data_IF_033993655444
#
_entry.id   IF_033993655444
#
_cell.length_a   1.000
_cell.length_b   1.000
_cell.length_c   1.000
_cell.angle_alpha   90.00
_cell.angle_beta   90.00
_cell.angle_gamma   90.00
#
_symmetry.space_group_name_H-M   'P 1'
#
loop_
_entity.id
_entity.type
_entity.pdbx_description
1 polymer ?
#
# COMPACT_ATOMS: atom_id res chain seq x y z
N UNK A 1 -19.65 14.19 -7.85
CA UNK A 1 -18.53 14.52 -7.57
C UNK A 1 -17.87 14.19 -6.83
N UNK A 2 -19.04 13.76 -5.29
CA UNK A 2 -19.25 13.06 -4.30
C UNK A 2 -18.80 11.44 -4.15
N UNK A 3 -19.74 11.20 -4.88
CA UNK A 3 -19.61 9.25 -5.21
C UNK A 3 -18.31 9.00 -6.01
N UNK A 4 -17.81 9.51 -6.50
CA UNK A 4 -16.75 9.24 -7.27
C UNK A 4 -15.37 9.07 -6.42
N UNK A 5 -14.95 10.09 -5.45
CA UNK A 5 -14.34 10.34 -4.51
C UNK A 5 -14.23 9.16 -3.30
N UNK A 6 -15.90 8.99 -3.00
CA UNK A 6 -16.08 7.70 -2.37
C UNK A 6 -15.51 6.89 -3.02
N UNK A 7 -15.94 6.37 -4.13
CA UNK A 7 -15.29 4.85 -4.53
C UNK A 7 -13.72 5.34 -5.11
N UNK A 8 -13.38 6.16 -5.40
CA UNK A 8 -11.78 5.97 -5.20
C UNK A 8 -11.04 5.89 -4.05
N UNK A 9 -11.94 6.24 -2.66
CA UNK A 9 -11.34 6.24 -1.58
C UNK A 9 -11.07 4.71 -1.32
N UNK A 10 -12.21 4.07 -1.41
CA UNK A 10 -12.74 2.91 -1.25
C UNK A 10 -12.05 1.70 -2.00
N UNK A 11 -11.59 2.24 -2.93
CA UNK A 11 -10.55 1.12 -4.06
C UNK A 11 -9.27 1.39 -3.59
N UNK A 12 -8.73 2.44 -3.21
CA UNK A 12 -7.45 3.01 -2.69
C UNK A 12 -7.08 2.12 -1.57
N UNK A 13 -8.04 1.96 -0.45
CA UNK A 13 -7.94 1.71 0.81
C UNK A 13 -8.08 0.08 1.07
N UNK A 14 -8.75 -0.36 -0.50
CA UNK A 14 -8.81 -1.92 -0.42
C UNK A 14 -7.09 -2.64 -1.16
N UNK A 15 -6.89 -1.58 -2.20
CA UNK A 15 -5.54 -1.64 -3.19
C UNK A 15 -4.48 -1.72 -2.01
N UNK A 16 -4.49 -0.91 -1.16
CA UNK A 16 -3.49 -0.53 -0.11
C UNK A 16 -3.40 -2.06 1.16
N UNK A 17 -4.55 -2.41 1.08
CA UNK A 17 -4.81 -3.46 2.36
C UNK A 17 -3.90 -4.34 2.68
N UNK A 18 -3.43 -5.27 1.36
CA UNK A 18 -2.49 -6.40 1.85
C UNK A 18 -0.94 -5.53 2.47
N UNK A 19 -0.83 -5.01 1.44
CA UNK A 19 0.78 -4.46 1.91
C UNK A 19 0.51 -3.72 3.81
N UNK A 20 -0.60 -3.18 3.43
CA UNK A 20 -0.63 -2.41 4.94
C UNK A 20 -1.11 -3.91 6.03
N UNK A 21 -1.48 -4.73 5.82
CA UNK A 21 -1.79 -5.74 7.03
C UNK A 21 -0.37 -6.70 6.67
N UNK A 22 0.66 -6.85 6.23
CA UNK A 22 1.58 -7.36 6.22
C UNK A 22 2.81 -6.74 6.72
N UNK A 23 2.62 -5.37 6.68
CA UNK A 23 3.67 -4.30 7.15
C UNK A 23 3.07 -4.19 9.04
N UNK A 24 1.58 -4.61 9.17
CA UNK A 24 1.57 -4.43 10.53
C UNK A 24 2.02 -6.14 11.70
N UNK A 25 1.84 -6.97 10.36
CA UNK A 25 2.79 -8.04 10.73
C UNK A 25 3.96 -8.00 10.94
N UNK A 26 4.81 -7.84 10.08
CA UNK A 26 6.17 -7.60 10.68
C UNK A 26 6.80 -6.61 11.81
N UNK A 27 5.43 -5.57 11.89
CA UNK A 27 5.80 -4.18 12.90
C UNK A 27 5.52 -4.97 14.40
N UNK A 28 4.68 -6.01 14.16
CA UNK A 28 3.88 -6.63 15.81
C UNK A 28 5.00 -7.56 16.02
N UNK A 29 5.82 -8.27 15.14
CA UNK A 29 7.12 -9.34 15.31
C UNK A 29 8.04 -8.47 16.18
N UNK A 30 8.27 -6.94 16.06
CA UNK A 30 9.23 -6.03 16.61
C UNK A 30 8.84 -5.46 18.12
N UNK A 31 7.63 -5.76 18.42
CA UNK A 31 7.03 -5.31 19.32
C UNK A 31 6.44 -4.20 19.49
N UNK A 32 6.02 -3.80 17.95
CA UNK A 32 5.20 -2.02 17.70
C UNK A 32 3.72 -2.87 17.35
N UNK A 33 2.96 -3.06 17.92
CA UNK A 33 1.38 -3.53 18.02
C UNK A 33 0.59 -2.17 17.33
N UNK A 34 1.11 -1.92 16.36
CA UNK A 34 -0.11 -0.59 15.52
C UNK A 34 -1.01 -0.98 15.19
N UNK A 35 -2.14 0.06 15.31
CA UNK A 35 -3.26 -0.17 14.55
C UNK A 35 -3.42 0.01 13.00
N UNK A 36 -4.16 -0.41 12.20
CA UNK A 36 -4.37 -0.57 10.91
C UNK A 36 -3.85 1.05 10.12
N UNK A 37 -4.61 1.87 10.93
CA UNK A 37 -4.65 3.64 11.11
C UNK A 37 -3.52 3.93 11.20
N UNK A 38 -2.69 4.08 12.13
CA UNK A 38 -1.58 3.59 12.90
C UNK A 38 -0.35 3.35 11.51
N UNK A 39 -0.54 2.42 10.81
CA UNK A 39 0.70 1.85 9.72
C UNK A 39 0.02 2.37 9.11
N UNK A 40 -1.24 2.39 7.87
CA UNK A 40 -1.23 2.89 6.42
C UNK A 40 -0.77 3.89 6.38
N UNK A 41 -0.19 5.08 6.98
CA UNK A 41 0.63 6.24 5.98
C UNK A 41 1.83 5.10 5.21
N UNK A 42 2.92 4.44 6.47
CA UNK A 42 3.90 3.33 5.94
C UNK A 42 3.55 2.69 4.74
N UNK A 43 2.28 1.84 5.07
CA UNK A 43 1.55 0.68 3.83
C UNK A 43 1.09 0.93 2.71
N UNK A 44 1.09 1.99 2.39
CA UNK A 44 1.16 3.23 0.93
C UNK A 44 1.87 3.24 0.50
N UNK A 45 3.26 3.67 1.65
CA UNK A 45 4.44 3.90 0.86
C UNK A 45 5.17 2.64 -0.08
N UNK A 46 4.84 1.27 1.07
CA UNK A 46 5.19 0.12 0.87
C UNK A 46 4.45 -0.23 -0.56
N UNK A 47 3.16 -0.31 -0.91
CA UNK A 47 2.07 -0.71 -1.93
C UNK A 47 2.91 0.17 -2.94
N UNK A 48 3.14 1.72 -3.10
CA UNK A 48 3.87 2.14 -4.28
C UNK A 48 5.18 2.08 -4.62
N UNK A 49 6.33 1.28 -3.29
CA UNK A 49 7.45 0.81 -3.21
C UNK A 49 7.05 -0.40 -3.98
N UNK A 50 6.52 -1.53 -4.20
CA UNK A 50 6.17 -2.61 -4.58
C UNK A 50 5.70 -2.79 -6.39
N UNK A 51 4.67 -1.46 -6.11
CA UNK A 51 4.33 -1.19 -7.83
C UNK A 51 5.29 -1.01 -8.47
N UNK A 52 6.22 0.18 -7.82
CA UNK A 52 7.84 0.26 -8.92
C UNK A 52 8.49 -0.63 -8.65
N UNK A 53 8.60 -1.52 -8.30
CA UNK A 53 9.82 -2.83 -7.95
C UNK A 53 9.59 -3.81 -9.31
N UNK A 54 8.10 -3.97 -8.59
CA UNK A 54 7.07 -4.77 -10.08
C UNK A 54 6.68 -4.50 -11.80
N UNK A 55 7.45 -2.96 -11.54
CA UNK A 55 7.20 -2.59 -13.10
C UNK A 55 7.80 -3.00 -14.28
N UNK A 56 8.00 -3.60 -15.32
CA UNK A 56 8.50 -3.78 -16.40
C UNK A 56 9.54 -3.03 -16.94
N UNK A 57 11.08 -3.36 -16.74
CA UNK A 57 12.04 -2.47 -17.78
C UNK A 57 11.91 -2.65 -19.01
N UNK A 58 11.44 -1.16 -19.31
CA UNK A 58 10.79 -1.15 -20.60
C UNK A 58 13.23 -0.86 -21.37
N UNK A 59 13.24 -2.12 -21.90
CA UNK A 59 14.86 -1.90 -22.85
C UNK A 59 14.40 -1.22 -24.44
N UNK A 60 14.32 0.00 -24.05
CA UNK A 60 14.69 0.19 -25.58
C UNK A 60 16.01 -0.16 -26.74
N UNK A 61 15.48 -0.99 -27.62
CA UNK A 61 16.60 -1.51 -28.34
C UNK A 61 16.72 -0.56 -29.43
N UNK A 62 17.28 0.02 -30.00
CA UNK A 62 17.91 0.94 -31.24
C UNK A 62 17.81 0.17 -32.49
#
# INVERSE_FOLDING_TARGET
>A
MIKGLIVGLIVFLVATFPATWLLMLFLGNLGLGLSYWGTLPLGILVSVLLGSASAPSYIIRD
#
